data_IF_602504529423
#
_entry.id   IF_602504529423
#
_cell.length_a   1.000
_cell.length_b   1.000
_cell.length_c   1.000
_cell.angle_alpha   90.00
_cell.angle_beta   90.00
_cell.angle_gamma   90.00
#
_symmetry.space_group_name_H-M   'P 1'
#
loop_
_entity.id
_entity.type
_entity.pdbx_description
1 polymer ?
#
# COMPACT_ATOMS: atom_id res chain seq x y z
N UNK A 1 20.39 6.26 -7.94
CA UNK A 1 20.52 8.46 -7.40
C UNK A 1 19.01 8.51 -7.58
N UNK A 2 18.57 8.43 -8.69
CA UNK A 2 17.02 9.17 -8.88
C UNK A 2 16.06 8.55 -7.89
N UNK A 3 15.97 6.59 -7.88
CA UNK A 3 14.88 6.68 -6.84
C UNK A 3 15.26 6.41 -5.47
N UNK A 4 16.68 6.54 -5.41
CA UNK A 4 16.59 7.18 -3.51
C UNK A 4 16.26 8.57 -3.70
N UNK A 5 16.48 9.79 -4.15
CA UNK A 5 16.38 10.78 -4.03
C UNK A 5 14.68 10.84 -3.73
N UNK A 6 13.82 9.94 -4.58
CA UNK A 6 12.08 9.98 -5.00
C UNK A 6 11.89 9.54 -3.13
N UNK A 7 12.17 8.55 -3.08
CA UNK A 7 11.79 7.80 -2.16
C UNK A 7 12.79 8.82 -0.25
N UNK A 8 13.46 9.43 -0.17
CA UNK A 8 14.23 10.16 0.59
C UNK A 8 12.88 11.38 0.88
N UNK A 9 13.01 11.88 -0.40
CA UNK A 9 12.03 13.29 -0.27
C UNK A 9 10.81 12.36 -0.74
N UNK A 10 10.38 11.59 -0.81
CA UNK A 10 8.60 10.81 -0.23
C UNK A 10 8.16 11.22 1.39
N UNK A 11 9.17 10.16 1.72
CA UNK A 11 9.19 10.24 3.04
C UNK A 11 9.15 11.18 3.95
N UNK A 12 9.88 12.47 3.86
CA UNK A 12 10.30 13.70 4.42
C UNK A 12 8.72 14.58 3.91
N UNK A 13 8.34 14.54 2.88
CA UNK A 13 6.83 14.99 2.26
C UNK A 13 5.87 14.33 3.03
N UNK A 14 5.84 12.96 3.10
CA UNK A 14 4.65 12.78 4.28
C UNK A 14 4.47 12.98 5.29
N UNK A 15 5.73 12.95 5.79
CA UNK A 15 5.92 13.61 7.24
C UNK A 15 5.30 14.66 7.26
N UNK A 16 5.86 15.99 6.77
CA UNK A 16 5.96 17.16 6.75
C UNK A 16 4.25 17.38 6.46
N UNK A 17 3.54 16.99 5.39
CA UNK A 17 1.98 17.37 4.79
C UNK A 17 1.16 16.30 5.90
N UNK A 18 1.98 15.25 6.60
CA UNK A 18 0.87 14.50 7.51
C UNK A 18 0.86 15.67 8.75
N UNK A 19 1.55 16.54 8.91
CA UNK A 19 1.52 17.50 10.23
C UNK A 19 0.88 18.69 9.51
N UNK A 20 1.29 19.41 8.76
CA UNK A 20 0.68 20.49 8.16
C UNK A 20 -0.38 20.76 7.37
N UNK A 21 -0.23 19.84 6.60
CA UNK A 21 -1.71 19.50 5.20
C UNK A 21 -2.17 18.07 5.50
N UNK A 22 -2.69 18.08 5.76
CA UNK A 22 -3.04 16.39 6.55
C UNK A 22 -4.48 16.03 5.32
N UNK A 23 -4.85 17.02 4.60
CA UNK A 23 -6.08 16.82 3.64
C UNK A 23 -5.31 16.30 2.53
N UNK A 24 -3.86 16.32 2.38
CA UNK A 24 -2.84 15.80 1.04
C UNK A 24 -2.74 14.39 1.09
N UNK A 25 -2.72 14.12 2.40
CA UNK A 25 -2.49 13.07 2.76
C UNK A 25 -3.69 11.81 3.08
N UNK A 26 -4.58 12.16 3.74
CA UNK A 26 -6.07 11.23 3.91
C UNK A 26 -6.45 11.19 2.98
N UNK A 27 -6.69 9.82 2.84
CA UNK A 27 -7.46 9.07 1.83
C UNK A 27 -8.76 8.49 2.78
N UNK A 28 -9.58 8.19 2.03
CA UNK A 28 -10.94 7.71 2.42
C UNK A 28 -11.91 8.34 2.29
N UNK A 29 -12.99 8.67 3.40
CA UNK A 29 -14.49 9.28 3.60
C UNK A 29 -14.18 10.96 3.42
N UNK A 30 -13.40 11.48 2.34
CA UNK A 30 -13.00 12.86 1.34
C UNK A 30 -14.34 13.12 0.64
N UNK A 31 -14.74 14.85 0.87
CA UNK A 31 -16.10 14.65 -0.01
C UNK A 31 -15.57 14.67 -1.44
N UNK A 32 -14.18 15.25 -1.96
CA UNK A 32 -13.99 15.31 -3.38
C UNK A 32 -12.80 14.35 -3.79
N UNK A 33 -12.51 14.31 -5.02
CA UNK A 33 -11.39 13.32 -5.49
C UNK A 33 -12.19 11.84 -6.43
N UNK A 34 -10.85 11.04 -6.53
CA UNK A 34 -11.01 10.07 -6.89
C UNK A 34 -11.55 8.68 -6.40
N UNK A 35 -12.21 8.46 -7.09
CA UNK A 35 -12.99 6.63 -6.03
C UNK A 35 -11.61 5.33 -5.76
N UNK A 36 -11.06 5.24 -4.54
CA UNK A 36 -10.36 4.39 -4.71
C UNK A 36 -10.52 3.21 -5.36
N UNK A 37 -11.87 2.74 -5.95
CA UNK A 37 -11.87 1.27 -6.70
C UNK A 37 -11.31 1.31 -8.07
N UNK A 38 -10.60 2.51 -8.60
CA UNK A 38 -9.64 2.94 -9.49
C UNK A 38 -8.28 2.35 -9.03
N UNK A 39 -8.16 1.94 -7.68
CA UNK A 39 -6.79 1.37 -7.52
C UNK A 39 -6.38 0.29 -8.15
N UNK A 40 -7.01 -0.48 -9.05
CA UNK A 40 -7.23 -1.55 -9.77
C UNK A 40 -6.11 -1.07 -11.02
N UNK A 41 -6.44 0.14 -11.12
CA UNK A 41 -5.50 0.25 -12.35
C UNK A 41 -3.93 0.24 -12.62
N UNK A 42 -3.62 0.81 -11.44
CA UNK A 42 -2.15 0.85 -10.80
C UNK A 42 -1.55 -0.24 -10.56
N UNK A 43 -2.37 -1.10 -10.16
CA UNK A 43 -2.01 -3.08 -10.09
C UNK A 43 -1.95 -3.46 -11.59
N UNK A 44 -3.04 -2.94 -12.10
CA UNK A 44 -3.01 -3.79 -13.91
C UNK A 44 -1.90 -3.24 -14.56
N UNK A 45 -1.47 -2.05 -14.32
CA UNK A 45 -0.03 -1.23 -14.84
C UNK A 45 1.00 -2.16 -14.67
N UNK A 46 1.17 -1.97 -13.13
CA UNK A 46 2.63 -2.45 -12.76
C UNK A 46 2.47 -4.43 -13.09
N UNK A 47 1.24 -5.12 -12.92
CA UNK A 47 1.72 -6.07 -13.69
C UNK A 47 2.28 -6.18 -15.21
N UNK A 48 1.61 -5.13 -16.29
CA UNK A 48 2.02 -5.20 -17.49
C UNK A 48 2.97 -4.44 -17.57
N UNK A 49 3.26 -3.62 -16.64
CA UNK A 49 5.28 -2.89 -17.02
C UNK A 49 6.03 -3.79 -16.34
N UNK A 50 5.84 -5.01 -15.47
CA UNK A 50 6.70 -6.10 -15.17
C UNK A 50 6.61 -7.29 -16.23
N UNK A 51 5.26 -7.47 -16.33
CA UNK A 51 5.67 -8.29 -17.70
C UNK A 51 6.80 -7.50 -19.51
N UNK A 52 6.49 -6.47 -19.41
CA UNK A 52 6.81 -6.10 -20.65
C UNK A 52 8.26 -5.86 -20.43
N UNK A 53 8.65 -5.27 -19.07
CA UNK A 53 9.92 -5.24 -18.83
C UNK A 53 10.88 -6.14 -18.55
N UNK A 54 10.58 -6.96 -17.67
CA UNK A 54 11.52 -8.38 -17.69
C UNK A 54 10.78 -9.86 -18.80
N UNK A 55 9.84 -9.54 -19.77
CA UNK A 55 9.53 -10.92 -20.27
C UNK A 55 8.79 -11.89 -19.80
N UNK A 56 8.63 -11.59 -18.33
CA UNK A 56 7.82 -12.64 -17.58
C UNK A 56 7.52 -12.31 -16.22
N UNK A 57 6.42 -13.24 -15.93
CA UNK A 57 5.94 -12.88 -14.35
C UNK A 57 7.18 -13.17 -13.21
N UNK A 58 7.70 -12.14 -12.55
CA UNK A 58 8.41 -11.89 -11.49
C UNK A 58 7.75 -12.39 -10.03
N UNK A 59 8.17 -12.88 -9.08
CA UNK A 59 7.52 -12.79 -7.79
C UNK A 59 6.87 -12.02 -7.03
N UNK A 60 7.04 -10.31 -7.26
CA UNK A 60 7.01 -9.03 -7.03
C UNK A 60 5.21 -9.39 -7.83
N UNK A 61 5.44 -9.60 -9.04
CA UNK A 61 4.15 -9.87 -10.01
C UNK A 61 3.05 -10.87 -9.33
N UNK A 62 3.39 -11.45 -8.18
CA UNK A 62 2.31 -12.37 -7.12
C UNK A 62 1.71 -11.43 -6.51
N UNK A 63 2.16 -10.60 -5.99
CA UNK A 63 1.68 -9.19 -5.31
C UNK A 63 0.99 -8.89 -5.52
N UNK A 64 1.43 -7.71 -6.93
CA UNK A 64 0.51 -7.02 -7.47
C UNK A 64 -0.52 -7.60 -8.06
N UNK A 65 -0.83 -8.91 -8.52
CA UNK A 65 -1.77 -9.76 -8.86
C UNK A 65 -2.78 -10.66 -7.70
N UNK A 66 -2.35 -10.57 -6.70
CA UNK A 66 -2.96 -10.59 -5.27
C UNK A 66 -4.18 -9.03 -5.13
N UNK A 67 -3.51 -8.07 -5.29
CA UNK A 67 -3.67 -6.81 -5.48
C UNK A 67 -4.86 -6.18 -6.39
N UNK A 68 -5.02 -6.72 -7.35
CA UNK A 68 -5.26 -6.66 -8.30
C UNK A 68 -6.86 -7.41 -8.46
N UNK A 69 -7.10 -8.41 -7.97
CA UNK A 69 -7.67 -9.38 -7.74
C UNK A 69 -8.61 -9.12 -6.53
N UNK A 70 -7.81 -8.42 -5.44
CA UNK A 70 -8.59 -7.63 -4.21
C UNK A 70 -9.30 -6.69 -4.53
N UNK A 71 -8.79 -5.90 -5.66
CA UNK A 71 -9.47 -4.30 -5.81
C UNK A 71 -11.15 -4.76 -7.11
N UNK A 72 -10.57 -5.77 -7.18
CA UNK A 72 -11.75 -6.19 -8.32
C UNK A 72 -13.19 -6.72 -7.20
N UNK A 73 -12.33 -7.77 -6.03
CA UNK A 73 -14.02 -8.16 -4.96
C UNK A 73 -13.85 -7.05 -4.13
N UNK A 74 -12.91 -6.73 -3.16
CA UNK A 74 -13.60 -5.65 -2.18
C UNK A 74 -13.50 -3.79 -2.85
N UNK A 75 -15.05 -3.66 -3.41
CA UNK A 75 -14.88 -2.18 -3.65
C UNK A 75 -15.15 -1.56 -2.51
N UNK A 76 -14.83 -0.08 -2.80
CA UNK A 76 -15.16 0.71 -1.39
C UNK A 76 -16.16 1.36 -2.07
N UNK A 77 -17.29 1.62 -0.91
CA UNK A 77 -18.72 2.50 -1.63
C UNK A 77 -18.12 4.24 -1.12
N UNK A 78 -17.29 4.64 0.20
CA UNK A 78 -17.39 5.93 -0.18
C UNK A 78 -16.04 6.44 0.36
N UNK A 79 -14.84 5.62 -0.05
CA UNK A 79 -13.70 6.18 0.07
C UNK A 79 -12.83 6.66 -1.49
N UNK A 80 -12.24 7.92 -1.16
CA UNK A 80 -11.74 8.28 -2.59
C UNK A 80 -10.26 9.23 -2.24
N UNK A 81 -9.49 9.29 -2.83
CA UNK A 81 -8.23 9.59 -2.75
C UNK A 81 -8.05 10.59 -3.82
N UNK A 82 -6.94 11.75 -3.71
CA UNK A 82 -6.48 13.10 -4.53
C UNK A 82 -6.06 12.41 -6.04
N UNK A 83 -5.94 13.09 -6.65
CA UNK A 83 -5.31 12.73 -7.83
C UNK A 83 -3.89 12.51 -8.20
N UNK A 84 -2.97 13.34 -7.04
CA UNK A 84 -1.48 13.35 -6.60
C UNK A 84 -1.69 12.00 -5.95
N UNK A 85 -2.57 11.15 -4.69
CA UNK A 85 -2.23 9.90 -4.76
C UNK A 85 -2.19 9.20 -5.53
N UNK A 86 -3.09 8.91 -6.46
CA UNK A 86 -3.32 8.23 -7.89
C UNK A 86 -2.12 8.06 -8.53
N UNK A 87 -1.58 9.41 -8.99
CA UNK A 87 -0.69 9.68 -9.60
C UNK A 87 0.38 8.88 -9.35
N UNK A 88 1.00 9.19 -8.00
CA UNK A 88 1.83 8.40 -6.88
C UNK A 88 1.81 7.20 -7.04
N UNK A 89 0.74 5.86 -7.45
CA UNK A 89 0.51 4.86 -7.10
C UNK A 89 1.34 4.84 -8.17
N UNK A 90 1.09 4.86 -9.38
CA UNK A 90 2.14 4.59 -10.82
C UNK A 90 3.24 4.59 -10.73
N UNK A 91 3.74 5.94 -10.08
CA UNK A 91 5.33 5.98 -9.58
C UNK A 91 5.76 4.86 -8.77
N UNK A 92 5.70 5.19 -8.03
CA UNK A 92 5.33 4.29 -7.05
C UNK A 92 5.48 2.51 -7.70
N UNK A 93 5.11 1.90 -8.37
CA UNK A 93 4.69 0.89 -8.73
C UNK A 93 5.82 0.62 -9.71
N UNK A 94 6.10 1.77 -10.72
CA UNK A 94 7.25 1.33 -11.58
C UNK A 94 8.79 1.49 -11.04
N UNK A 95 8.67 2.49 -10.12
CA UNK A 95 10.43 2.48 -9.40
C UNK A 95 9.80 0.99 -8.55
N UNK A 96 9.35 0.46 -7.93
CA UNK A 96 9.20 -0.99 -6.93
C UNK A 96 9.58 -1.94 -7.98
N UNK A 97 8.92 -1.86 -8.79
CA UNK A 97 9.71 -3.04 -9.87
C UNK A 97 10.84 -2.97 -10.60
N UNK A 98 10.73 -1.70 -10.55
CA UNK A 98 12.44 -1.32 -11.13
C UNK A 98 13.59 -2.24 -10.19
N UNK A 99 13.48 -1.91 -8.84
CA UNK A 99 14.36 -1.99 -7.96
C UNK A 99 14.53 -3.45 -7.68
N UNK A 100 13.21 -3.94 -7.82
CA UNK A 100 13.22 -5.77 -7.00
C UNK A 100 13.67 -6.43 -7.61
N UNK A 101 14.21 -6.16 -9.02
CA UNK A 101 14.69 -7.12 -10.32
C UNK A 101 13.71 -8.32 -10.30
N UNK A 102 14.80 -9.26 -11.30
CA UNK A 102 13.92 -10.80 -10.94
C UNK A 102 15.11 -11.89 -9.85
N UNK A 103 14.69 -11.23 -8.66
CA UNK A 103 14.80 -11.71 -7.81
C UNK A 103 13.82 -12.68 -6.74
N UNK A 104 14.30 -14.26 -6.53
CA UNK A 104 13.37 -14.93 -6.59
C UNK A 104 12.76 -14.98 -4.83
N UNK A 105 11.84 -14.90 -4.37
CA UNK A 105 11.55 -14.48 -3.06
C UNK A 105 11.30 -16.22 -2.26
N UNK A 106 11.60 -16.17 -1.05
CA UNK A 106 11.16 -16.90 -0.13
C UNK A 106 9.55 -16.99 -0.23
N UNK A 107 9.79 -18.73 0.86
CA UNK A 107 8.25 -19.69 0.90
C UNK A 107 7.68 -18.20 2.11
N UNK A 108 8.06 -17.78 2.74
CA UNK A 108 7.59 -16.53 3.64
C UNK A 108 6.91 -15.50 3.40
N UNK A 109 7.22 -15.12 1.89
CA UNK A 109 6.81 -14.07 1.05
C UNK A 109 5.45 -14.33 0.74
N UNK A 110 5.17 -15.67 0.32
CA UNK A 110 3.85 -16.08 -0.08
C UNK A 110 2.69 -16.75 1.15
N UNK A 111 3.90 -17.34 1.64
CA UNK A 111 2.33 -16.55 3.25
C UNK A 111 2.04 -15.95 3.78
N UNK A 112 2.80 -14.53 3.42
CA UNK A 112 2.86 -13.27 4.02
C UNK A 112 1.88 -12.72 3.31
N UNK A 113 1.59 -12.63 2.02
CA UNK A 113 0.93 -12.26 0.42
C UNK A 113 -0.65 -12.96 1.20
N UNK A 114 -0.73 -14.06 1.54
CA UNK A 114 -2.07 -15.05 1.12
C UNK A 114 -2.64 -14.39 2.86
N UNK A 115 -1.74 -14.39 4.02
CA UNK A 115 -2.20 -13.43 4.95
C UNK A 115 -2.70 -12.20 4.79
N UNK A 116 -2.05 -11.56 4.50
CA UNK A 116 -2.81 -10.53 3.92
C UNK A 116 -4.02 -10.15 3.41
N UNK A 117 -3.93 -11.00 2.51
CA UNK A 117 -5.21 -11.27 1.81
C UNK A 117 -6.45 -11.99 2.61
N UNK A 118 -6.43 -12.48 4.00
CA UNK A 118 -7.39 -12.61 4.75
C UNK A 118 -7.39 -11.58 5.31
N UNK A 119 -6.45 -11.13 6.00
CA UNK A 119 -6.99 -10.10 6.57
C UNK A 119 -7.45 -9.02 5.83
N UNK A 120 -7.30 -8.50 4.51
CA UNK A 120 -8.22 -8.12 4.02
C UNK A 120 -9.63 -8.33 3.60
N UNK A 121 -9.84 -9.70 3.35
CA UNK A 121 -11.27 -10.44 3.65
C UNK A 121 -12.21 -10.06 4.74
N UNK A 122 -11.45 -10.33 5.90
CA UNK A 122 -11.60 -10.04 7.32
C UNK A 122 -12.31 -8.80 7.06
N UNK A 123 -11.44 -7.83 6.87
CA UNK A 123 -11.69 -6.10 7.23
C UNK A 123 -12.49 -5.87 6.45
N UNK A 124 -12.93 -6.54 5.68
CA UNK A 124 -13.94 -6.33 4.58
C UNK A 124 -15.75 -6.39 4.24
N UNK A 125 -15.23 -7.94 4.96
CA UNK A 125 -16.72 -8.50 5.73
C UNK A 125 -17.34 -7.73 6.86
N UNK A 126 -16.30 -7.82 7.81
CA UNK A 126 -16.69 -7.08 8.90
C UNK A 126 -16.97 -6.01 9.14
N UNK A 127 -17.21 -4.92 7.99
CA UNK A 127 -17.75 -3.71 7.43
C UNK A 127 -19.17 -4.24 6.87
N UNK A 128 -18.98 -5.28 6.07
CA UNK A 128 -20.94 -5.61 5.60
C UNK A 128 -21.52 -6.32 7.06
N UNK A 129 -21.10 -7.37 7.85
CA UNK A 129 -21.56 -7.41 9.20
C UNK A 129 -21.77 -7.43 10.50
N UNK A 130 -21.46 -6.04 10.64
CA UNK A 130 -20.50 -5.13 11.90
C UNK A 130 -20.79 -6.00 12.94
N UNK A 131 -19.41 -6.96 13.29
CA UNK A 131 -19.19 -7.49 14.28
C UNK A 131 -18.03 -6.46 15.20
N UNK A 132 -18.23 -7.11 16.45
CA UNK A 132 -17.82 -6.42 17.39
C UNK A 132 -16.16 -5.96 17.28
N UNK A 133 -15.28 -4.99 17.08
CA UNK A 133 -14.40 -4.38 16.69
C UNK A 133 -13.05 -4.82 17.71
N UNK A 134 -12.21 -5.71 17.18
CA UNK A 134 -10.94 -6.16 17.74
C UNK A 134 -10.26 -5.15 17.45
N UNK A 135 -9.28 -3.93 17.84
CA UNK A 135 -8.89 -3.73 17.37
C UNK A 135 -7.63 -3.52 16.92
N UNK A 136 -6.84 -4.96 17.69
CA UNK A 136 -5.38 -5.30 16.82
C UNK A 136 -5.83 -5.80 15.14
N UNK A 137 -7.02 -7.10 15.15
CA UNK A 137 -7.36 -7.26 13.41
C UNK A 137 -7.81 -5.54 12.56
N UNK A 138 -7.86 -4.50 13.28
CA UNK A 138 -8.25 -3.47 12.32
C UNK A 138 -6.47 -3.07 10.96
N UNK A 139 -6.21 -3.70 11.49
CA UNK A 139 -4.67 -2.59 11.12
C UNK A 139 -4.20 -3.92 11.09
N UNK A 140 -3.99 -5.53 10.71
CA UNK A 140 -3.12 -6.27 10.74
C UNK A 140 -2.58 -6.42 9.12
N UNK A 141 -3.78 -6.18 8.42
CA UNK A 141 -3.15 -5.80 6.70
C UNK A 141 -2.52 -4.77 6.38
N UNK A 142 -1.98 -3.72 6.96
CA UNK A 142 -0.72 -2.80 7.31
C UNK A 142 0.66 -4.28 7.92
N UNK A 143 0.23 -4.27 9.18
CA UNK A 143 1.22 -4.98 9.73
C UNK A 143 1.82 -5.75 8.86
N UNK A 144 0.91 -6.79 8.22
CA UNK A 144 1.16 -7.63 7.01
C UNK A 144 2.06 -7.15 6.15
N UNK A 145 1.22 -5.92 5.67
CA UNK A 145 2.06 -5.28 4.47
C UNK A 145 3.64 -4.85 4.50
N UNK A 146 3.99 -4.36 6.32
CA UNK A 146 5.21 -4.26 6.46
C UNK A 146 6.31 -5.19 6.50
N UNK A 147 5.55 -6.25 7.04
CA UNK A 147 6.44 -7.65 6.86
C UNK A 147 7.28 -8.20 5.07
N UNK A 148 5.93 -8.03 4.39
CA UNK A 148 6.32 -8.18 3.14
C UNK A 148 7.38 -7.44 2.55
N UNK A 149 7.23 -5.97 2.74
CA UNK A 149 8.44 -5.13 2.08
C UNK A 149 9.59 -5.45 3.20
N UNK A 150 9.48 -5.64 4.48
CA UNK A 150 10.46 -6.40 5.13
C UNK A 150 11.16 -7.62 4.61
N UNK A 151 10.44 -8.71 3.96
CA UNK A 151 11.23 -9.54 3.29
C UNK A 151 11.89 -9.45 2.23
N UNK A 152 11.12 -8.96 1.44
CA UNK A 152 12.02 -7.97 0.32
C UNK A 152 12.94 -6.91 0.09
N UNK A 153 13.69 -6.42 1.54
CA UNK A 153 14.14 -5.68 1.80
C UNK A 153 15.48 -6.93 2.33
N UNK A 154 14.87 -8.02 3.24
CA UNK A 154 16.05 -8.60 3.47
C UNK A 154 16.62 -9.50 2.25
N UNK A 155 15.57 -9.22 1.06
CA UNK A 155 16.36 -10.63 -0.01
C UNK A 155 17.02 -9.81 -0.98
N UNK A 156 16.97 -8.33 -0.95
CA UNK A 156 17.29 -7.12 -2.09
C UNK A 156 18.87 -6.97 -1.53
N UNK A 157 18.71 -6.57 -0.06
CA UNK A 157 19.69 -5.79 1.10
C UNK A 157 20.71 -4.57 0.50
N UNK A 158 19.79 -3.93 -0.28
CA UNK A 158 20.24 -2.65 -0.88
C UNK A 158 19.59 -1.26 -0.07
N UNK A 159 20.33 0.26 -0.55
CA UNK A 159 19.61 0.91 0.15
C UNK A 159 18.64 1.47 -0.83
N UNK A 160 18.28 1.77 -1.61
CA UNK A 160 16.74 1.28 -2.78
C UNK A 160 15.59 1.07 -2.09
N UNK A 161 15.91 -0.66 -1.61
CA UNK A 161 14.81 -1.27 -1.03
C UNK A 161 14.66 -1.46 0.23
N UNK A 162 15.64 -0.72 1.21
CA UNK A 162 15.61 0.09 2.37
C UNK A 162 14.70 1.45 2.19
N UNK A 163 14.73 2.07 1.32
CA UNK A 163 14.19 3.42 1.20
C UNK A 163 12.70 2.88 1.13
N UNK A 164 12.13 1.81 0.24
CA UNK A 164 10.80 1.48 0.06
C UNK A 164 10.53 0.76 1.27
N UNK A 165 10.89 -0.01 2.56
CA UNK A 165 10.39 -0.49 3.21
C UNK A 165 10.46 0.73 4.04
N UNK A 166 11.16 1.67 4.49
CA UNK A 166 11.42 2.74 5.40
C UNK A 166 9.43 3.71 5.05
N UNK A 167 9.48 3.70 3.55
CA UNK A 167 8.64 4.44 3.18
C UNK A 167 6.84 4.31 3.31
N UNK A 168 7.33 2.42 3.54
CA UNK A 168 6.01 1.67 3.50
C UNK A 168 5.35 1.69 4.91
N UNK A 169 6.70 1.89 5.80
CA UNK A 169 6.46 1.74 7.77
C UNK A 169 6.04 3.55 7.77
N UNK A 170 6.75 4.49 7.13
CA UNK A 170 6.21 5.97 7.45
C UNK A 170 4.60 6.02 7.09
N UNK A 171 4.63 5.88 5.47
CA UNK A 171 2.99 5.21 5.23
C UNK A 171 1.98 5.02 5.80
N UNK A 172 2.29 3.76 6.26
CA UNK A 172 1.53 3.07 7.51
C UNK A 172 1.34 3.43 8.63
N UNK A 173 2.37 3.93 9.20
CA UNK A 173 1.85 4.72 10.78
C UNK A 173 0.93 6.10 10.47
N UNK A 174 1.24 6.69 9.69
CA UNK A 174 0.67 7.92 9.56
C UNK A 174 -0.34 8.12 9.34
N UNK A 175 -0.74 6.95 8.28
CA UNK A 175 -1.89 6.08 7.75
C UNK A 175 -2.85 5.77 9.17
N UNK A 176 -2.38 5.51 9.86
CA UNK A 176 -3.01 4.85 11.32
C UNK A 176 -3.45 5.76 12.37
N UNK A 177 -2.09 6.99 12.65
CA UNK A 177 -2.24 7.78 13.40
C UNK A 177 -3.61 8.95 12.75
N UNK A 178 -3.65 9.09 11.69
CA UNK A 178 -4.51 9.81 10.68
C UNK A 178 -6.11 8.98 11.10
N UNK A 179 -6.25 8.30 10.87
CA UNK A 179 -7.73 7.14 11.04
C UNK A 179 -8.20 7.54 12.94
N UNK A 180 -7.20 7.40 13.65
CA UNK A 180 -7.09 7.40 14.95
C UNK A 180 -8.03 9.06 15.67
N UNK A 181 -7.52 9.62 14.90
CA UNK A 181 -7.51 11.27 15.08
C UNK A 181 -8.64 11.60 14.51
N UNK A 182 -9.31 11.26 13.88
CA UNK A 182 -10.55 11.29 13.08
C UNK A 182 -11.70 10.93 13.83
N UNK A 183 -11.47 9.22 14.31
CA UNK A 183 -12.88 8.87 15.58
C UNK A 183 -12.67 9.69 16.61
N UNK A 184 -11.57 10.77 17.15
CA UNK A 184 -11.88 11.43 18.31
C UNK A 184 -12.37 12.96 17.92
N UNK A 185 -12.38 13.00 17.06
CA UNK A 185 -13.45 14.36 16.37
C UNK A 185 -14.70 13.90 16.05
N UNK A 186 -15.48 12.70 15.97
CA UNK A 186 -16.44 12.44 15.90
C UNK A 186 -17.56 12.19 16.87
N UNK A 187 -16.57 11.95 18.17
CA UNK A 187 -17.37 11.78 19.41
C UNK A 187 -17.38 12.66 20.26
N UNK A 188 -16.53 13.97 19.67
CA UNK A 188 -17.10 15.71 20.41
C UNK A 188 -18.30 16.02 19.67
#
# INVERSE_FOLDING_TARGET
>A
MLINLFFCFTIVFILAASKYYPRIIIHGKIKEGISKNYFVYFYLYGLIFSYVFYKECTDYSTLLLRRFIESIIFKYKSSKMNVLQFTYGFIFYTLTILEIKKRKMSKYFYILNFLQFLSHLYIFNQKRFRYKFNRILKYSHYFLECLIYLEIFNKIKNIESFLVFIYVITFTFVTISQRNKKICLKKQ
#
